data_IF_612243752881
#
_entry.id   IF_612243752881
#
_cell.length_a   1.000
_cell.length_b   1.000
_cell.length_c   1.000
_cell.angle_alpha   90.00
_cell.angle_beta   90.00
_cell.angle_gamma   90.00
#
_symmetry.space_group_name_H-M   'P 1'
#
loop_
_entity.id
_entity.type
_entity.pdbx_description
1 polymer ?
#
# COMPACT_ATOMS: atom_id res chain seq x y z
N UNK A 1 -30.39 -17.78 40.23
CA UNK A 1 -29.92 -17.77 38.66
C UNK A 1 -28.44 -17.95 38.38
N UNK A 2 -27.40 -18.72 38.41
CA UNK A 2 -26.03 -19.00 37.55
C UNK A 2 -26.87 -18.13 36.35
N UNK A 3 -26.22 -17.54 35.74
CA UNK A 3 -25.85 -17.26 34.25
C UNK A 3 -24.75 -18.31 33.97
N UNK A 4 -24.89 -19.48 33.21
CA UNK A 4 -23.79 -19.99 32.74
C UNK A 4 -23.22 -19.22 31.44
N UNK A 5 -22.15 -18.68 31.54
CA UNK A 5 -21.45 -18.20 30.72
C UNK A 5 -20.92 -19.29 29.68
N UNK A 6 -21.22 -20.25 28.52
CA UNK A 6 -20.49 -21.21 27.97
C UNK A 6 -19.23 -20.16 27.39
N UNK A 7 -18.28 -20.59 27.92
CA UNK A 7 -17.05 -20.26 26.33
C UNK A 7 -17.03 -21.46 26.01
N UNK A 8 -17.30 -21.46 24.65
CA UNK A 8 -17.37 -22.48 23.39
C UNK A 8 -16.06 -21.98 23.21
N UNK A 9 -14.95 -23.09 22.87
CA UNK A 9 -13.54 -22.42 22.17
C UNK A 9 -13.75 -23.46 20.93
N UNK A 10 -14.11 -22.97 19.43
CA UNK A 10 -14.08 -23.55 18.26
C UNK A 10 -12.48 -23.82 18.34
N UNK A 11 -12.16 -25.14 18.66
CA UNK A 11 -11.48 -26.05 18.37
C UNK A 11 -11.41 -26.72 17.07
N UNK A 12 -10.45 -26.71 16.16
CA UNK A 12 -10.15 -27.09 14.70
C UNK A 12 -10.45 -25.79 13.88
N UNK A 13 -10.74 -24.82 14.23
CA UNK A 13 -10.55 -23.81 13.06
C UNK A 13 -9.30 -23.92 12.55
N UNK A 14 -9.18 -23.58 11.10
CA UNK A 14 -7.84 -23.85 10.13
C UNK A 14 -7.86 -22.40 9.75
N UNK A 15 -7.07 -21.08 10.15
CA UNK A 15 -7.09 -19.86 9.25
C UNK A 15 -6.67 -20.06 7.47
N UNK A 16 -6.62 -21.22 7.27
CA UNK A 16 -6.75 -21.81 5.63
C UNK A 16 -5.32 -20.99 5.60
N UNK A 17 -4.72 -21.24 4.21
CA UNK A 17 -3.90 -21.12 3.43
C UNK A 17 -3.16 -19.87 3.08
N UNK A 18 -2.11 -19.33 3.09
CA UNK A 18 -1.74 -18.09 3.22
C UNK A 18 -1.79 -17.65 1.28
N UNK A 19 -2.47 -16.45 1.27
CA UNK A 19 -2.40 -16.28 0.12
C UNK A 19 -1.45 -16.12 -0.97
N UNK A 20 -1.62 -16.40 -2.37
CA UNK A 20 -0.36 -16.54 -2.95
C UNK A 20 -0.24 -15.36 -3.79
N UNK A 21 0.49 -14.59 -4.11
CA UNK A 21 0.34 -13.19 -4.94
C UNK A 21 -0.31 -13.70 -6.45
N UNK A 22 -0.02 -14.82 -7.37
CA UNK A 22 -1.27 -15.56 -7.96
C UNK A 22 -2.26 -15.05 -7.82
N UNK A 23 -2.89 -15.95 -6.74
CA UNK A 23 -4.51 -15.83 -5.82
C UNK A 23 -4.87 -14.03 -5.86
N UNK A 24 -4.07 -13.16 -5.31
CA UNK A 24 -4.07 -11.38 -5.10
C UNK A 24 -4.42 -10.99 -6.75
N UNK A 25 -3.28 -11.72 -7.48
CA UNK A 25 -3.54 -11.09 -9.51
C UNK A 25 -4.75 -11.59 -10.02
N UNK A 26 -5.15 -12.79 -10.02
CA UNK A 26 -6.40 -13.49 -9.96
C UNK A 26 -7.39 -12.26 -9.76
N UNK A 27 -7.72 -12.23 -8.18
CA UNK A 27 -8.60 -11.18 -7.56
C UNK A 27 -8.75 -9.92 -8.76
N UNK A 28 -7.68 -9.31 -8.59
CA UNK A 28 -7.39 -7.79 -9.18
C UNK A 28 -8.09 -7.76 -10.74
N UNK A 29 -7.96 -8.88 -11.43
CA UNK A 29 -8.63 -9.14 -12.57
C UNK A 29 -10.26 -8.99 -12.56
N UNK A 30 -10.68 -8.83 -11.59
CA UNK A 30 -12.21 -8.79 -11.03
C UNK A 30 -12.70 -6.92 -11.03
N UNK A 31 -11.50 -5.94 -10.90
CA UNK A 31 -11.78 -4.93 -11.45
C UNK A 31 -11.55 -4.54 -12.56
N UNK A 32 -11.19 -5.46 -13.72
CA UNK A 32 -11.34 -5.46 -14.99
C UNK A 32 -12.84 -4.64 -15.65
N UNK A 33 -13.94 -5.25 -14.92
CA UNK A 33 -14.82 -5.13 -15.22
C UNK A 33 -15.54 -3.90 -14.77
N UNK A 34 -15.51 -2.40 -15.45
CA UNK A 34 -16.02 -1.08 -15.39
C UNK A 34 -17.53 -0.70 -15.62
N UNK A 35 -18.24 -1.92 -16.39
CA UNK A 35 -19.65 -1.74 -16.17
C UNK A 35 -20.62 -2.01 -14.88
N UNK A 36 -19.83 -2.81 -14.04
CA UNK A 36 -20.41 -3.80 -12.92
C UNK A 36 -19.65 -2.95 -11.62
N UNK A 37 -18.05 -2.45 -11.86
CA UNK A 37 -17.63 -2.09 -10.99
C UNK A 37 -16.65 -1.06 -11.40
N UNK A 38 -17.74 0.04 -10.40
CA UNK A 38 -16.84 1.83 -10.62
C UNK A 38 -15.76 1.86 -9.06
N UNK A 39 -14.62 2.68 -9.54
CA UNK A 39 -13.33 2.24 -8.52
C UNK A 39 -12.91 4.17 -9.05
N UNK A 40 -12.54 4.53 -8.53
CA UNK A 40 -11.55 6.08 -8.76
C UNK A 40 -10.02 5.85 -8.39
N UNK A 41 -10.40 4.70 -7.37
CA UNK A 41 -8.57 4.76 -6.65
C UNK A 41 -8.47 3.33 -6.00
N UNK A 42 -7.25 2.41 -6.52
CA UNK A 42 -7.19 1.56 -6.23
C UNK A 42 -5.71 1.07 -5.38
N UNK A 43 -6.05 0.44 -4.07
CA UNK A 43 -5.22 0.86 -3.15
C UNK A 43 -4.61 -1.03 -3.24
N UNK A 44 -3.52 -1.21 -3.25
CA UNK A 44 -3.10 -2.55 -3.07
C UNK A 44 -2.83 -2.78 -1.51
N UNK A 45 -2.39 -2.36 -0.56
CA UNK A 45 -1.91 -2.75 0.64
C UNK A 45 -0.72 -2.91 0.14
N UNK A 46 0.69 -3.35 1.34
CA UNK A 46 1.86 -3.99 0.86
C UNK A 46 1.92 -4.83 0.10
N UNK A 47 3.13 -4.39 -1.27
CA UNK A 47 3.70 -5.47 -1.71
C UNK A 47 3.91 -6.64 -1.43
N UNK A 48 3.81 -8.18 -1.69
CA UNK A 48 4.11 -9.11 -0.76
C UNK A 48 5.81 -9.64 -1.22
N UNK A 49 6.29 -9.31 -2.18
CA UNK A 49 7.84 -9.94 -3.09
C UNK A 49 8.61 -8.93 -2.23
N UNK A 50 9.88 -9.01 -2.25
CA UNK A 50 10.96 -8.09 -1.43
C UNK A 50 11.58 -7.57 -2.88
N UNK A 51 12.66 -6.54 -2.63
CA UNK A 51 13.36 -6.02 -3.93
C UNK A 51 14.06 -7.17 -5.04
N UNK A 52 13.60 -7.94 -5.49
CA UNK A 52 13.88 -8.89 -6.59
C UNK A 52 13.48 -8.39 -8.13
N UNK A 53 14.61 -8.62 -9.06
CA UNK A 53 14.85 -7.93 -10.48
C UNK A 53 13.87 -8.30 -10.62
N UNK A 54 12.77 -9.36 -10.79
CA UNK A 54 11.57 -9.84 -11.52
C UNK A 54 10.52 -9.10 -11.15
N UNK A 55 10.24 -8.42 -10.41
CA UNK A 55 9.46 -7.27 -9.83
C UNK A 55 7.83 -8.21 -9.16
N UNK A 56 7.55 -7.77 -8.46
CA UNK A 56 6.44 -7.90 -7.93
C UNK A 56 4.86 -8.31 -9.06
N UNK A 57 4.42 -9.25 -9.58
CA UNK A 57 3.65 -10.09 -9.97
C UNK A 57 2.46 -9.45 -9.51
N UNK A 58 1.96 -8.93 -8.37
CA UNK A 58 0.55 -8.44 -8.15
C UNK A 58 0.74 -7.05 -8.04
N UNK A 59 1.72 -6.42 -7.87
CA UNK A 59 1.70 -4.71 -8.38
C UNK A 59 1.54 -4.53 -9.66
N UNK A 60 2.57 -5.68 -10.79
CA UNK A 60 2.49 -5.58 -12.43
C UNK A 60 1.18 -6.06 -12.51
N UNK A 61 0.59 -6.76 -12.17
CA UNK A 61 -1.15 -6.64 -12.49
C UNK A 61 -1.97 -5.60 -11.98
N UNK A 62 -1.83 -4.99 -11.15
CA UNK A 62 -2.61 -3.93 -10.46
C UNK A 62 -2.46 -2.85 -12.06
N UNK A 63 -0.96 -2.25 -12.30
CA UNK A 63 -0.95 -1.50 -12.71
C UNK A 63 -1.42 -2.23 -14.42
N UNK A 64 -1.22 -3.07 -15.29
CA UNK A 64 -1.88 -3.44 -16.47
C UNK A 64 -3.92 -3.18 -16.13
N UNK A 65 -3.99 -3.30 -15.22
CA UNK A 65 -5.60 -3.48 -15.18
C UNK A 65 -5.74 -1.64 -14.66
N UNK A 66 -5.26 -0.61 -14.14
CA UNK A 66 -5.97 0.56 -14.65
C UNK A 66 -4.98 1.12 -15.86
N UNK A 67 -3.88 0.66 -16.49
CA UNK A 67 -3.34 0.71 -17.81
C UNK A 67 -4.60 0.74 -18.47
N UNK A 68 -5.50 -0.68 -18.59
CA UNK A 68 -6.50 -0.96 -19.50
C UNK A 68 -8.10 -0.13 -18.76
N UNK A 69 -7.71 0.08 -17.60
CA UNK A 69 -8.79 1.02 -17.30
C UNK A 69 -9.46 2.23 -17.88
N UNK A 70 -7.93 2.95 -17.72
CA UNK A 70 -7.94 4.61 -17.47
C UNK A 70 -8.68 5.55 -17.06
N UNK A 71 -9.43 4.73 -15.72
CA UNK A 71 -10.38 5.72 -15.30
C UNK A 71 -10.32 5.87 -13.40
N UNK A 72 -9.19 5.32 -13.23
CA UNK A 72 -8.82 5.01 -11.86
C UNK A 72 -7.36 5.09 -11.77
N UNK A 73 -6.85 5.60 -10.69
CA UNK A 73 -5.45 5.49 -9.95
C UNK A 73 -5.01 4.34 -9.06
N UNK A 74 -3.84 3.61 -9.37
CA UNK A 74 -3.40 2.62 -8.40
C UNK A 74 -2.41 3.89 -7.98
N UNK A 75 -2.35 3.26 -6.15
CA UNK A 75 -1.35 3.52 -5.43
C UNK A 75 -0.69 2.23 -4.76
N UNK A 76 0.45 1.98 -4.64
CA UNK A 76 1.34 1.14 -4.31
C UNK A 76 2.57 1.59 -3.57
N UNK A 77 2.67 0.52 -2.75
CA UNK A 77 3.94 0.90 -1.59
C UNK A 77 4.83 -0.63 -1.57
N UNK A 78 5.82 -0.28 -1.99
CA UNK A 78 7.39 -1.38 -1.75
C UNK A 78 6.70 -2.43 -0.63
N UNK A 79 7.37 -4.20 -0.84
CA UNK A 79 6.97 -5.15 0.43
C UNK A 79 7.61 -4.22 1.32
N UNK A 80 7.10 -4.65 2.81
CA UNK A 80 7.81 -4.51 3.79
C UNK A 80 8.86 -4.53 3.70
N UNK A 81 9.52 -5.54 3.39
CA UNK A 81 11.02 -6.14 3.77
C UNK A 81 11.90 -5.26 3.21
N UNK A 82 11.45 -4.48 2.09
CA UNK A 82 12.60 -3.30 1.67
C UNK A 82 12.83 -2.49 2.04
N UNK A 83 11.95 -2.20 3.31
CA UNK A 83 11.71 -1.04 4.25
C UNK A 83 12.11 -1.00 5.25
N UNK A 84 11.28 -2.20 6.30
CA UNK A 84 10.90 -1.71 7.52
C UNK A 84 11.96 -3.26 7.95
N UNK A 85 12.83 -2.46 8.62
CA UNK A 85 13.98 -3.83 9.33
C UNK A 85 15.08 -3.36 9.04
N UNK A 86 15.42 -2.46 8.06
CA UNK A 86 16.81 -2.09 6.83
C UNK A 86 17.26 -1.17 8.13
N UNK A 87 18.48 -1.56 8.41
CA UNK A 87 19.09 -0.48 9.20
C UNK A 87 19.81 1.01 7.97
N UNK A 88 20.23 0.20 7.26
CA UNK A 88 21.02 0.99 5.80
C UNK A 88 20.28 1.83 5.41
N UNK A 89 20.06 3.37 4.93
CA UNK A 89 19.40 4.02 4.75
C UNK A 89 19.64 3.75 2.82
N UNK A 90 20.83 3.59 2.44
CA UNK A 90 21.27 3.29 1.01
C UNK A 90 20.81 2.31 0.76
N UNK A 91 21.07 0.93 1.78
CA UNK A 91 20.00 -0.14 1.11
C UNK A 91 18.88 -0.34 1.26
N UNK A 92 18.00 0.91 2.09
CA UNK A 92 16.47 1.43 1.58
C UNK A 92 16.24 1.64 0.34
N UNK A 93 17.07 2.78 0.01
CA UNK A 93 17.03 3.07 -1.56
C UNK A 93 17.24 2.07 -2.42
N UNK A 94 18.36 1.45 -2.33
CA UNK A 94 18.70 0.56 -3.93
C UNK A 94 17.46 -0.70 -3.62
N UNK A 95 16.71 -0.54 -2.30
CA UNK A 95 15.76 -2.08 -2.18
C UNK A 95 14.41 -0.92 -3.17
N UNK A 96 13.97 0.31 -2.90
CA UNK A 96 13.01 0.56 -3.28
C UNK A 96 13.01 0.55 -4.73
N UNK A 97 14.20 1.41 -4.72
CA UNK A 97 14.84 1.71 -6.35
C UNK A 97 14.91 0.29 -7.21
N UNK A 98 15.14 -0.98 -6.75
CA UNK A 98 14.83 -2.53 -7.72
C UNK A 98 13.49 -2.47 -7.48
N UNK A 99 12.45 -2.19 -6.50
CA UNK A 99 11.10 -2.62 -6.72
C UNK A 99 10.58 -1.51 -7.76
N UNK A 100 11.17 0.04 -7.80
CA UNK A 100 10.55 0.42 -9.38
C UNK A 100 10.63 0.45 -10.72
N UNK A 101 12.19 0.19 -10.18
CA UNK A 101 12.19 -0.28 -11.77
C UNK A 101 11.94 -1.87 -12.23
N UNK A 102 11.26 -2.69 -11.41
CA UNK A 102 10.89 -3.86 -11.76
C UNK A 102 9.63 -3.68 -12.29
N UNK A 103 8.68 -2.57 -12.21
CA UNK A 103 7.64 -2.15 -12.59
C UNK A 103 7.39 -1.78 -14.02
N UNK A 104 6.41 -1.42 -14.74
CA UNK A 104 6.48 -1.01 -15.75
C UNK A 104 6.00 0.33 -15.62
N UNK A 105 6.47 2.09 -16.35
CA UNK A 105 6.00 2.73 -16.17
C UNK A 105 4.48 3.06 -16.42
N UNK A 106 3.96 3.83 -15.75
CA UNK A 106 2.59 4.16 -16.19
C UNK A 106 2.28 5.23 -15.56
N UNK A 107 1.02 6.30 -15.93
CA UNK A 107 0.39 7.36 -15.82
C UNK A 107 -0.81 7.39 -14.81
N UNK A 108 -1.26 6.06 -14.89
CA UNK A 108 -2.37 5.49 -13.63
C UNK A 108 -2.22 5.15 -12.55
N UNK A 109 -0.59 4.75 -12.07
CA UNK A 109 0.14 4.62 -11.21
C UNK A 109 0.97 5.07 -10.37
N UNK A 110 0.80 5.22 -9.06
CA UNK A 110 1.32 6.28 -7.90
C UNK A 110 2.48 5.19 -7.02
N UNK A 111 3.67 5.06 -7.03
CA UNK A 111 4.61 4.13 -6.37
C UNK A 111 4.87 5.24 -5.40
N UNK A 112 4.92 4.79 -3.63
CA UNK A 112 5.53 5.67 -2.78
C UNK A 112 6.57 5.11 -2.37
N UNK A 113 7.42 5.49 -1.13
CA UNK A 113 8.56 5.29 -0.81
C UNK A 113 8.70 4.35 0.11
N UNK A 114 7.43 4.10 0.67
CA UNK A 114 7.31 2.90 2.07
C UNK A 114 6.33 3.07 2.81
N UNK A 115 6.67 3.17 4.19
CA UNK A 115 5.96 2.56 5.65
C UNK A 115 5.70 4.33 6.45
N UNK A 116 5.07 4.18 7.18
CA UNK A 116 4.95 4.91 8.63
C UNK A 116 4.99 4.26 10.12
N UNK A 117 5.66 4.86 10.67
CA UNK A 117 5.28 3.75 12.39
C UNK A 117 4.26 4.97 12.66
N UNK A 118 2.86 4.20 13.64
CA UNK A 118 1.55 4.40 13.84
C UNK A 118 2.01 3.69 15.29
N UNK A 119 1.36 4.58 16.33
CA UNK A 119 1.04 3.49 17.57
C UNK A 119 -0.33 2.89 17.37
N UNK A 120 -0.05 1.26 17.94
CA UNK A 120 -1.35 0.70 17.83
C UNK A 120 -1.84 1.25 19.63
N UNK A 121 -2.85 2.00 20.08
CA UNK A 121 -3.02 1.89 21.70
C UNK A 121 -3.69 0.69 22.15
N UNK A 122 -4.11 -0.45 21.24
CA UNK A 122 -5.35 -1.11 21.89
C UNK A 122 -4.29 -2.39 22.07
N UNK A 123 -3.22 -2.23 21.46
CA UNK A 123 -2.07 -4.10 21.55
C UNK A 123 -0.86 -2.71 22.67
N UNK A 124 -0.73 -1.67 22.52
CA UNK A 124 0.49 -1.01 22.89
C UNK A 124 1.47 -1.30 22.26
N UNK A 125 1.93 -1.00 20.40
CA UNK A 125 2.70 -1.66 20.01
C UNK A 125 3.24 -0.72 18.86
N UNK A 126 4.25 0.00 18.56
CA UNK A 126 4.11 0.51 17.27
C UNK A 126 3.94 -0.24 15.94
N UNK A 127 3.42 -0.01 14.97
CA UNK A 127 2.97 -1.13 13.73
C UNK A 127 3.38 -0.11 12.44
N UNK A 128 4.16 -1.02 11.81
CA UNK A 128 4.71 -0.23 10.20
C UNK A 128 3.50 -0.74 9.04
N UNK A 129 2.92 1.13 8.82
CA UNK A 129 1.79 0.49 7.74
C UNK A 129 1.99 1.55 6.40
N UNK A 130 1.84 0.71 5.35
CA UNK A 130 2.11 1.34 4.27
C UNK A 130 1.32 3.04 3.61
N UNK A 131 1.95 3.46 3.42
CA UNK A 131 1.75 4.71 2.90
C UNK A 131 0.68 4.43 1.81
N UNK A 132 0.28 3.40 0.70
CA UNK A 132 -0.60 3.94 -0.18
C UNK A 132 -2.07 4.72 0.11
N UNK A 133 -2.63 3.79 1.20
CA UNK A 133 -3.61 4.42 1.89
C UNK A 133 -4.11 5.55 1.93
N UNK A 134 -2.93 6.47 3.00
CA UNK A 134 -2.71 7.82 2.87
C UNK A 134 -2.34 8.49 2.11
N UNK A 135 -1.58 7.74 1.24
CA UNK A 135 -1.41 8.87 -0.56
C UNK A 135 -3.35 8.99 -1.14
N UNK A 136 -3.54 7.69 -1.29
CA UNK A 136 -4.92 7.86 -1.64
C UNK A 136 -6.10 8.86 -0.99
N UNK A 137 -5.96 8.93 0.54
CA UNK A 137 -6.88 9.57 1.32
C UNK A 137 -6.37 11.22 1.01
N UNK A 138 -5.29 11.11 1.23
CA UNK A 138 -5.07 12.95 1.12
C UNK A 138 -5.39 13.11 -0.42
N UNK A 139 -5.57 12.43 -1.68
CA UNK A 139 -5.86 12.64 -3.06
C UNK A 139 -7.67 13.11 -2.63
N UNK A 140 -8.14 11.83 -2.09
CA UNK A 140 -9.63 11.82 -1.93
C UNK A 140 -9.99 13.12 -1.10
N UNK A 141 -9.37 13.67 -0.33
CA UNK A 141 -9.51 14.97 0.64
C UNK A 141 -9.52 16.32 -0.26
N UNK A 142 -8.23 16.19 -0.73
CA UNK A 142 -8.21 17.24 -2.13
C UNK A 142 -8.86 17.23 -3.13
N UNK A 143 -9.69 16.71 -3.74
CA UNK A 143 -10.71 16.63 -4.25
C UNK A 143 -12.23 17.08 -3.56
N UNK A 144 -12.44 16.56 -2.59
CA UNK A 144 -13.62 17.27 -1.85
C UNK A 144 -13.71 18.30 -1.39
N UNK A 145 -12.07 19.40 -1.08
CA UNK A 145 -11.79 20.65 -0.57
C UNK A 145 -11.54 21.19 -1.71
N UNK A 146 -11.16 20.95 -2.69
CA UNK A 146 -10.67 21.51 -3.95
C UNK A 146 -11.25 21.13 -5.62
N UNK A 147 -10.02 20.58 -5.90
CA UNK A 147 -10.48 20.04 -7.29
C UNK A 147 -9.19 18.62 -7.58
N UNK A 148 -9.93 17.70 -8.15
CA UNK A 148 -8.81 16.86 -8.81
C UNK A 148 -7.33 17.09 -9.36
N UNK A 149 -7.52 18.28 -10.46
CA UNK A 149 -6.00 18.77 -10.31
C UNK A 149 -5.25 19.57 -9.37
N UNK A 150 -5.62 19.61 -8.48
CA UNK A 150 -4.98 20.18 -7.04
C UNK A 150 -3.91 19.57 -6.65
N UNK A 151 -2.76 20.04 -6.40
CA UNK A 151 -1.89 19.15 -5.45
C UNK A 151 -2.19 18.73 -4.22
N UNK A 152 -2.20 17.30 -3.73
CA UNK A 152 -2.64 17.17 -2.60
C UNK A 152 -1.44 17.59 -1.50
N UNK A 153 -0.11 17.57 -2.27
CA UNK A 153 1.11 17.97 -1.04
C UNK A 153 0.88 19.68 -0.52
N UNK A 154 1.40 19.83 0.40
CA UNK A 154 1.50 21.03 0.74
C UNK A 154 1.11 20.69 2.96
N UNK A 155 2.10 22.25 3.47
CA UNK A 155 1.83 22.43 5.04
C UNK A 155 0.62 21.73 6.01
N UNK A 156 -0.14 22.04 5.34
CA UNK A 156 -1.75 22.10 5.89
C UNK A 156 -2.57 20.44 5.23
N UNK A 157 -2.12 20.61 4.26
CA UNK A 157 -2.99 19.79 2.93
C UNK A 157 -2.34 17.94 3.42
N UNK A 158 -1.09 18.50 2.89
CA UNK A 158 -0.35 17.02 3.02
C UNK A 158 0.19 16.18 4.21
N UNK A 159 -0.51 16.30 5.25
CA UNK A 159 -0.31 15.92 6.48
C UNK A 159 -0.64 14.49 6.34
N UNK A 160 0.68 13.43 6.60
CA UNK A 160 -0.17 12.12 7.18
C UNK A 160 -0.29 11.87 8.51
N UNK A 161 -1.68 11.45 9.10
CA UNK A 161 -2.17 12.08 10.15
C UNK A 161 -1.83 10.33 10.99
N UNK A 162 -1.51 10.16 11.96
CA UNK A 162 -1.17 9.33 13.08
C UNK A 162 0.01 9.00 12.55
N UNK A 163 1.05 9.24 12.06
CA UNK A 163 2.45 9.17 11.62
C UNK A 163 2.94 9.27 12.66
N UNK A 164 3.91 8.56 13.54
CA UNK A 164 4.79 9.42 14.52
C UNK A 164 5.99 9.13 13.68
N UNK A 165 6.93 8.67 13.37
CA UNK A 165 7.71 8.85 11.85
C UNK A 165 7.63 8.23 10.88
N UNK A 166 8.54 8.28 10.11
CA UNK A 166 8.62 7.26 8.18
C UNK A 166 9.63 6.28 8.93
N UNK A 167 9.25 5.22 8.36
CA UNK A 167 10.51 3.62 8.57
C UNK A 167 11.60 4.13 7.38
N UNK A 168 11.04 5.02 6.32
CA UNK A 168 12.23 5.68 5.51
C UNK A 168 11.90 6.78 4.94
N UNK A 169 13.14 8.13 5.09
CA UNK A 169 12.90 9.16 4.99
C UNK A 169 14.02 9.25 3.94
N UNK A 170 14.14 9.47 2.26
CA UNK A 170 15.03 9.84 1.94
C UNK A 170 15.52 11.25 1.83
N UNK A 171 16.67 11.49 2.15
CA UNK A 171 17.70 12.34 1.24
C UNK A 171 17.15 13.11 0.41
N UNK A 172 17.62 14.18 -0.31
CA UNK A 172 17.48 14.71 -1.50
C UNK A 172 18.35 14.17 -2.69
N UNK A 173 19.76 14.01 -2.10
CA UNK A 173 20.73 12.98 -3.11
C UNK A 173 20.03 11.32 -3.09
N UNK A 174 19.47 10.83 -2.13
CA UNK A 174 18.89 9.67 -2.33
C UNK A 174 17.46 9.84 -3.41
N UNK A 175 16.77 10.97 -3.24
CA UNK A 175 15.83 11.56 -4.51
C UNK A 175 16.26 11.41 -6.04
N UNK A 176 17.35 12.10 -6.15
CA UNK A 176 17.78 12.58 -7.36
C UNK A 176 18.89 11.31 -7.87
#
# INVERSE_FOLDING_TARGET
>A
QRQMCIRDRLTSGNDGSAITNAQLATAVEKFLDVENVEINFLITGPSQTGADATGDTFATKIIDVVEQRKDCVAFISPARSDVVGVTDPIQQTLNVKAFADGLSSSSYAVIDTGYKNMYDKYNDVFRAVPLNGDMAGLCARTDLIADSWFSPAGLNRGIVRGAVKLAFNPTKTQRD
#
